data_IF_556630791019
#
_entry.id   IF_556630791019
#
_cell.length_a   1.000
_cell.length_b   1.000
_cell.length_c   1.000
_cell.angle_alpha   90.00
_cell.angle_beta   90.00
_cell.angle_gamma   90.00
#
_symmetry.space_group_name_H-M   'P 1'
#
loop_
_entity.id
_entity.type
_entity.pdbx_description
1 polymer ?
#
# COMPACT_ATOMS: atom_id res chain seq x y z
N UNK A 1 -23.46 -20.53 29.70
CA UNK A 1 -23.49 -18.74 29.31
C UNK A 1 -22.69 -18.62 28.27
N UNK A 2 -23.17 -18.58 26.89
CA UNK A 2 -22.38 -17.90 25.80
C UNK A 2 -21.39 -17.24 26.46
N UNK A 3 -20.29 -17.38 26.15
CA UNK A 3 -19.40 -15.67 26.38
C UNK A 3 -19.69 -15.05 25.05
N UNK A 4 -19.50 -13.77 25.50
CA UNK A 4 -19.97 -12.58 24.50
C UNK A 4 -18.55 -12.02 24.09
N UNK A 5 -18.64 -11.60 22.86
CA UNK A 5 -17.11 -10.52 22.74
C UNK A 5 -16.59 -9.81 23.85
N UNK A 6 -15.42 -9.40 24.03
CA UNK A 6 -14.95 -8.92 25.16
C UNK A 6 -14.10 -7.43 24.59
N UNK A 7 -14.20 -6.55 24.75
CA UNK A 7 -13.91 -5.38 24.76
C UNK A 7 -12.08 -5.40 25.59
N UNK A 8 -11.05 -4.48 24.27
CA UNK A 8 -9.96 -3.96 24.82
C UNK A 8 -9.70 -2.49 24.34
N UNK A 9 -8.53 -2.17 24.86
CA UNK A 9 -7.85 -1.35 24.74
C UNK A 9 -6.18 -1.30 24.03
N UNK A 10 -5.83 -1.09 23.11
CA UNK A 10 -4.58 -0.68 22.59
C UNK A 10 -4.15 0.76 23.07
N UNK A 11 -3.42 0.53 24.16
CA UNK A 11 -3.03 1.69 24.83
C UNK A 11 -1.99 2.18 24.69
N UNK A 12 -2.06 3.66 24.64
CA UNK A 12 -0.71 4.36 24.07
C UNK A 12 -0.50 5.16 25.89
N UNK A 13 -0.03 4.35 26.92
CA UNK A 13 0.16 5.01 28.05
C UNK A 13 0.66 6.48 28.41
N UNK A 14 0.32 7.04 29.08
CA UNK A 14 0.56 8.60 29.47
C UNK A 14 1.87 7.88 30.42
N UNK A 15 3.01 9.12 30.32
CA UNK A 15 4.02 9.11 31.04
C UNK A 15 4.01 9.22 32.66
N UNK A 16 3.11 10.28 32.74
CA UNK A 16 2.24 10.44 34.31
C UNK A 16 1.59 8.80 34.83
N UNK A 17 1.91 8.44 35.91
CA UNK A 17 1.18 7.55 36.54
C UNK A 17 0.02 7.99 37.44
N UNK A 18 -0.39 8.92 37.02
CA UNK A 18 -1.71 9.84 37.82
C UNK A 18 -2.57 9.68 36.64
N UNK A 19 -2.45 10.39 35.75
CA UNK A 19 -2.92 10.20 34.46
C UNK A 19 -3.35 8.88 34.30
N UNK A 20 -2.37 7.83 34.10
CA UNK A 20 -2.38 6.52 33.71
C UNK A 20 -3.69 5.59 34.75
N UNK A 21 -3.41 6.37 35.63
CA UNK A 21 -4.43 5.36 36.90
C UNK A 21 -5.50 5.76 36.40
N UNK A 22 -6.15 7.19 35.86
CA UNK A 22 -7.49 7.67 35.67
C UNK A 22 -7.88 7.15 34.46
N UNK A 23 -7.20 6.92 33.85
CA UNK A 23 -7.05 6.13 32.17
C UNK A 23 -7.80 4.81 32.20
N UNK A 24 -7.08 3.52 33.48
CA UNK A 24 -7.38 2.36 33.92
C UNK A 24 -8.91 2.92 34.25
N UNK A 25 -9.20 3.40 35.49
CA UNK A 25 -10.47 3.56 36.34
C UNK A 25 -11.34 3.89 35.40
N UNK A 26 -11.06 4.76 33.92
CA UNK A 26 -11.97 5.04 33.15
C UNK A 26 -12.39 3.60 32.38
N UNK A 27 -11.38 2.91 31.84
CA UNK A 27 -11.61 1.64 31.02
C UNK A 27 -12.49 1.05 32.15
N UNK A 28 -11.86 0.52 33.19
CA UNK A 28 -12.88 -0.48 33.81
C UNK A 28 -13.89 -0.05 34.28
N UNK A 29 -14.14 1.23 34.12
CA UNK A 29 -16.21 1.62 34.00
C UNK A 29 -16.96 1.70 32.96
N UNK A 30 -16.11 0.92 32.14
CA UNK A 30 -16.70 0.70 30.89
C UNK A 30 -16.43 -0.37 30.05
N UNK A 31 -16.21 -1.48 31.08
CA UNK A 31 -16.10 -2.75 30.72
C UNK A 31 -15.57 -3.42 29.99
N UNK A 32 -14.23 -2.28 29.54
CA UNK A 32 -12.92 -2.95 29.41
C UNK A 32 -12.19 -4.22 30.00
N UNK A 33 -12.16 -5.62 29.43
CA UNK A 33 -11.76 -6.31 30.15
C UNK A 33 -9.74 -6.51 29.73
N UNK A 34 -9.39 -5.94 28.39
CA UNK A 34 -8.10 -6.54 28.04
C UNK A 34 -7.86 -5.31 27.70
N UNK A 35 -6.13 -5.05 27.64
CA UNK A 35 -5.35 -4.30 27.59
C UNK A 35 -4.50 -5.13 26.74
N UNK A 36 -3.74 -4.12 25.86
CA UNK A 36 -2.67 -4.34 24.79
C UNK A 36 -1.83 -2.93 25.02
N UNK A 37 -0.26 -3.59 25.42
CA UNK A 37 0.37 -2.12 25.75
C UNK A 37 1.91 -2.62 25.04
N UNK A 38 2.26 -1.94 24.55
CA UNK A 38 3.53 -2.09 23.52
C UNK A 38 5.03 -2.05 24.93
N UNK A 39 5.89 -3.03 24.38
CA UNK A 39 7.36 -3.18 25.16
C UNK A 39 8.21 -2.20 24.61
N UNK A 40 9.07 -1.42 25.68
CA UNK A 40 9.00 -1.80 27.33
C UNK A 40 7.80 -1.05 27.86
N UNK A 41 7.36 -1.94 29.14
CA UNK A 41 6.46 -1.19 30.37
C UNK A 41 7.64 -1.15 31.36
N UNK A 42 7.20 0.45 32.13
CA UNK A 42 7.73 0.83 32.59
C UNK A 42 7.72 0.11 34.39
N UNK A 43 8.23 -0.45 34.92
CA UNK A 43 8.44 -0.92 36.19
C UNK A 43 6.98 -0.32 37.70
N UNK A 44 6.79 1.35 37.30
CA UNK A 44 6.08 1.87 37.97
C UNK A 44 4.92 1.70 37.33
N UNK A 45 4.51 1.70 36.13
CA UNK A 45 2.88 1.02 35.60
C UNK A 45 3.01 -0.68 35.51
N UNK A 46 4.16 -1.41 35.54
CA UNK A 46 3.72 -2.46 35.52
C UNK A 46 3.77 -3.05 36.92
N UNK A 47 3.56 -1.96 38.62
CA UNK A 47 3.15 -1.88 39.78
C UNK A 47 1.89 -1.50 39.88
N UNK A 48 2.01 -0.39 39.16
CA UNK A 48 0.05 -0.55 38.78
C UNK A 48 -1.33 -1.41 38.29
N UNK A 49 -0.89 -1.68 37.33
CA UNK A 49 -0.92 -3.12 36.36
C UNK A 49 -1.44 -4.04 37.23
N UNK A 50 -0.20 -4.32 37.76
CA UNK A 50 -0.83 -5.50 39.11
C UNK A 50 -1.74 -5.80 40.02
N UNK A 51 -2.39 -5.00 39.91
CA UNK A 51 -3.54 -4.60 40.78
C UNK A 51 -5.06 -4.60 40.04
N UNK A 52 -4.59 -4.15 38.51
CA UNK A 52 -5.98 -3.76 38.05
C UNK A 52 -6.42 -5.05 37.64
N UNK A 53 -7.96 -4.98 37.37
CA UNK A 53 -8.35 -6.26 36.89
C UNK A 53 -8.44 -6.72 35.21
N UNK A 54 -7.45 -6.10 34.36
CA UNK A 54 -7.53 -6.47 33.38
C UNK A 54 -6.51 -7.49 32.61
N UNK A 55 -7.20 -8.07 31.76
CA UNK A 55 -6.12 -9.09 31.07
C UNK A 55 -5.09 -8.59 30.24
N UNK A 56 -3.83 -8.65 30.47
CA UNK A 56 -3.14 -8.07 29.58
C UNK A 56 -2.18 -8.64 28.66
N UNK A 57 -1.98 -7.92 27.38
CA UNK A 57 -1.27 -8.70 26.38
C UNK A 57 -0.13 -7.78 26.18
N UNK A 58 1.00 -7.84 25.71
CA UNK A 58 2.39 -7.80 25.57
C UNK A 58 3.06 -7.64 23.84
N UNK A 59 2.54 -6.39 23.34
CA UNK A 59 3.33 -6.17 21.85
C UNK A 59 4.59 -5.93 22.03
N UNK A 60 5.17 -6.81 21.01
CA UNK A 60 6.86 -6.15 21.07
C UNK A 60 7.19 -5.44 19.58
N UNK A 61 7.64 -4.78 20.11
CA UNK A 61 7.89 -3.71 18.97
C UNK A 61 8.85 -4.16 17.77
N UNK A 62 8.39 -5.28 16.82
CA UNK A 62 8.73 -6.09 15.62
C UNK A 62 7.54 -5.98 14.48
N UNK A 63 7.55 -4.79 14.17
CA UNK A 63 6.90 -4.35 13.15
C UNK A 63 7.70 -4.69 11.30
N UNK A 64 6.96 -5.21 10.56
CA UNK A 64 7.27 -5.15 9.06
C UNK A 64 8.50 -5.94 8.87
N UNK A 65 8.88 -7.28 9.85
CA UNK A 65 9.66 -8.21 9.28
C UNK A 65 9.63 -9.05 8.28
N UNK A 66 10.29 -9.02 7.31
CA UNK A 66 10.47 -9.97 6.03
C UNK A 66 11.47 -11.00 6.63
N UNK A 67 10.97 -12.44 6.02
CA UNK A 67 11.03 -13.69 5.98
C UNK A 67 12.90 -14.08 5.83
N UNK A 68 13.65 -13.27 5.31
CA UNK A 68 14.74 -12.97 4.96
C UNK A 68 15.50 -12.36 6.24
N UNK A 69 14.86 -11.36 7.12
CA UNK A 69 15.37 -10.63 8.13
C UNK A 69 15.38 -11.36 9.19
N UNK A 70 13.90 -12.36 9.40
CA UNK A 70 13.85 -13.29 10.68
C UNK A 70 14.91 -14.61 10.24
N UNK A 71 15.09 -15.04 9.14
CA UNK A 71 16.29 -16.00 8.86
C UNK A 71 17.84 -15.41 9.09
N UNK A 72 18.07 -14.03 8.84
CA UNK A 72 19.49 -13.32 9.11
C UNK A 72 19.79 -12.89 10.75
N UNK A 73 18.19 -12.74 11.30
CA UNK A 73 18.26 -12.55 12.50
C UNK A 73 18.01 -13.24 13.85
N UNK A 74 17.98 -14.53 13.38
CA UNK A 74 17.15 -15.25 14.05
C UNK A 74 17.93 -15.70 15.79
N UNK A 75 19.03 -15.61 15.86
CA UNK A 75 19.66 -16.11 17.19
C UNK A 75 19.43 -14.65 18.06
N UNK A 76 19.32 -13.33 17.39
CA UNK A 76 19.25 -12.02 18.05
C UNK A 76 17.23 -11.91 18.18
N UNK A 77 16.94 -12.00 17.66
CA UNK A 77 15.15 -12.30 17.95
C UNK A 77 14.90 -13.29 18.86
N UNK A 78 15.55 -14.30 18.86
CA UNK A 78 15.57 -15.17 20.16
C UNK A 78 15.92 -14.72 21.19
N UNK A 79 17.33 -13.80 21.42
CA UNK A 79 17.53 -13.17 22.49
C UNK A 79 16.29 -12.75 22.94
N UNK A 80 16.22 -11.11 22.05
CA UNK A 80 15.39 -10.47 22.67
C UNK A 80 13.87 -10.80 22.83
N UNK A 81 13.40 -11.84 22.65
CA UNK A 81 11.64 -12.36 22.58
C UNK A 81 12.10 -13.09 23.81
N UNK A 82 13.44 -13.85 23.98
CA UNK A 82 14.01 -14.38 25.33
C UNK A 82 13.90 -13.64 26.73
N UNK A 83 14.68 -12.83 26.37
CA UNK A 83 14.58 -11.32 27.55
C UNK A 83 13.06 -10.49 28.00
N UNK A 84 12.30 -10.42 26.68
CA UNK A 84 10.87 -9.83 26.93
C UNK A 84 9.97 -11.30 27.69
N UNK A 85 10.32 -12.22 27.33
CA UNK A 85 9.37 -13.48 27.88
C UNK A 85 9.86 -13.59 29.44
N UNK A 86 11.24 -14.12 29.86
CA UNK A 86 11.44 -13.73 31.06
C UNK A 86 11.27 -12.72 31.97
N UNK A 87 10.70 -11.25 31.56
CA UNK A 87 10.53 -10.47 32.62
C UNK A 87 9.15 -10.47 32.79
N UNK A 88 8.39 -10.30 31.99
CA UNK A 88 6.76 -10.72 32.23
C UNK A 88 6.33 -12.43 32.43
N UNK A 89 7.16 -13.54 32.59
CA UNK A 89 6.35 -14.47 32.72
C UNK A 89 5.75 -14.79 34.47
N UNK A 90 6.48 -13.82 35.44
CA UNK A 90 5.85 -13.76 36.51
C UNK A 90 4.72 -13.45 36.92
N UNK A 91 4.47 -12.49 36.13
CA UNK A 91 3.37 -11.22 36.41
C UNK A 91 1.84 -12.31 35.65
N UNK A 92 0.48 -12.26 36.80
CA UNK A 92 -0.35 -13.10 36.53
C UNK A 92 -1.09 -12.86 35.58
N UNK A 93 -1.82 -11.86 35.93
CA UNK A 93 -2.26 -10.71 34.86
C UNK A 93 -2.10 -10.51 33.34
N UNK A 94 -0.85 -10.48 32.63
CA UNK A 94 0.03 -10.79 31.51
C UNK A 94 -0.86 -12.37 30.78
N UNK A 95 -1.38 -12.41 29.86
CA UNK A 95 -2.08 -13.66 29.58
C UNK A 95 -0.83 -13.60 28.21
N UNK A 96 -0.59 -12.92 27.03
CA UNK A 96 0.09 -13.42 26.16
C UNK A 96 1.18 -12.25 25.61
N UNK A 97 2.00 -12.97 24.84
CA UNK A 97 3.05 -11.71 24.28
C UNK A 97 3.42 -12.07 22.83
N UNK A 98 2.64 -10.91 22.11
CA UNK A 98 2.93 -10.16 20.60
C UNK A 98 4.71 -10.40 20.55
N UNK A 99 4.73 -11.33 19.20
CA UNK A 99 6.43 -11.24 19.10
C UNK A 99 6.28 -10.28 17.74
N UNK A 100 5.38 -10.48 16.72
CA UNK A 100 5.17 -9.92 15.84
C UNK A 100 4.40 -9.02 15.55
N UNK A 101 4.56 -7.75 14.39
CA UNK A 101 3.26 -6.89 14.11
C UNK A 101 3.58 -6.92 12.42
N UNK A 102 2.40 -7.02 11.57
CA UNK A 102 2.47 -6.75 10.38
C UNK A 102 4.10 -7.31 9.44
N UNK A 103 4.13 -8.19 10.08
CA UNK A 103 5.44 -9.37 9.27
C UNK A 103 5.06 -9.96 8.46
N UNK A 104 6.24 -10.60 7.63
CA UNK A 104 5.49 -11.74 6.77
C UNK A 104 5.03 -13.22 7.16
N UNK A 105 4.19 -13.10 8.58
CA UNK A 105 3.33 -14.37 8.70
C UNK A 105 2.92 -14.88 7.88
N UNK A 106 2.05 -14.97 6.77
CA UNK A 106 1.06 -15.31 5.75
C UNK A 106 2.11 -16.39 4.71
N UNK A 107 3.70 -15.98 4.64
CA UNK A 107 4.23 -17.04 3.89
C UNK A 107 4.64 -18.55 4.02
N UNK A 108 4.68 -19.46 3.11
CA UNK A 108 4.10 -20.63 3.32
C UNK A 108 5.63 -21.16 4.32
N UNK A 109 6.87 -20.48 4.07
CA UNK A 109 8.06 -20.84 4.58
C UNK A 109 8.00 -20.61 5.68
N UNK A 110 7.19 -19.36 6.49
CA UNK A 110 7.49 -18.61 7.62
C UNK A 110 7.17 -20.20 9.00
N UNK A 111 6.55 -20.92 8.92
CA UNK A 111 6.35 -21.70 10.06
C UNK A 111 7.69 -22.84 10.64
N UNK A 112 7.66 -22.93 9.08
CA UNK A 112 9.26 -23.90 9.08
C UNK A 112 10.20 -22.96 9.82
N UNK A 113 10.55 -21.42 9.95
CA UNK A 113 11.68 -20.95 9.87
C UNK A 113 11.75 -20.41 11.35
N UNK A 114 10.18 -19.60 11.78
CA UNK A 114 10.06 -19.30 13.39
C UNK A 114 9.66 -20.05 14.30
N UNK A 115 9.12 -21.63 13.58
CA UNK A 115 8.62 -22.64 14.78
C UNK A 115 10.03 -22.73 15.81
N UNK A 116 11.07 -23.13 15.20
CA UNK A 116 12.25 -23.52 16.67
C UNK A 116 12.60 -22.02 17.32
N UNK A 117 12.30 -21.09 16.93
CA UNK A 117 12.12 -19.65 18.40
C UNK A 117 10.84 -19.64 18.83
N UNK A 118 9.70 -20.05 18.45
CA UNK A 118 8.70 -20.72 19.46
C UNK A 118 9.31 -21.50 20.37
N UNK A 119 9.55 -22.88 19.82
CA UNK A 119 9.73 -23.79 20.29
C UNK A 119 10.68 -23.81 21.76
N UNK A 120 11.31 -22.48 21.83
CA UNK A 120 12.23 -21.99 22.21
C UNK A 120 11.97 -20.93 23.79
N UNK A 121 11.15 -20.69 22.87
CA UNK A 121 10.26 -19.61 23.97
C UNK A 121 9.09 -20.19 24.96
N UNK A 122 8.26 -21.56 24.00
CA UNK A 122 7.37 -22.03 25.06
C UNK A 122 8.05 -22.86 25.96
N UNK A 123 9.25 -22.78 26.02
CA UNK A 123 9.74 -23.80 26.86
C UNK A 123 10.41 -23.20 28.24
N UNK A 124 10.33 -21.99 27.87
CA UNK A 124 10.28 -21.28 28.78
C UNK A 124 9.58 -20.73 29.46
N UNK A 125 8.63 -20.48 29.14
CA UNK A 125 6.97 -19.75 29.79
C UNK A 125 5.76 -20.00 29.27
N UNK A 126 4.92 -20.27 30.45
CA UNK A 126 3.58 -20.72 30.26
C UNK A 126 2.50 -19.86 29.67
N UNK A 127 3.16 -18.44 28.76
CA UNK A 127 2.44 -17.95 28.39
C UNK A 127 2.39 -17.86 26.67
N UNK A 128 0.96 -17.58 26.55
CA UNK A 128 0.65 -17.67 24.86
C UNK A 128 1.52 -16.54 24.46
N UNK A 129 1.63 -17.01 22.94
CA UNK A 129 2.61 -16.28 21.97
C UNK A 129 1.37 -15.67 20.50
N UNK A 130 1.75 -14.43 20.07
CA UNK A 130 1.09 -14.24 19.21
C UNK A 130 1.64 -13.13 18.01
N UNK A 131 0.86 -13.08 17.35
CA UNK A 131 0.88 -12.06 16.19
C UNK A 131 0.05 -10.87 15.68
N UNK A 132 0.11 -9.74 15.61
CA UNK A 132 -0.80 -8.60 14.92
C UNK A 132 -0.25 -8.87 13.69
N UNK A 133 -1.84 -8.34 12.61
CA UNK A 133 -1.55 -9.07 11.16
C UNK A 133 -2.74 -8.05 10.69
N UNK A 134 -2.70 -6.57 10.24
CA UNK A 134 -3.98 -6.27 9.13
C UNK A 134 -4.89 -6.09 10.19
N UNK A 135 -5.03 -5.60 11.20
CA UNK A 135 -5.91 -5.56 12.11
C UNK A 135 -6.51 -6.56 12.56
N UNK A 136 -5.89 -7.44 12.91
CA UNK A 136 -6.17 -9.00 13.88
C UNK A 136 -5.00 -9.04 14.55
N UNK A 137 -5.58 -10.02 15.72
CA UNK A 137 -4.36 -10.58 16.55
C UNK A 137 -4.67 -12.03 16.00
N UNK A 138 -4.08 -13.16 16.06
CA UNK A 138 -3.39 -14.29 15.87
C UNK A 138 -2.88 -15.36 16.63
N UNK A 139 -3.09 -15.75 17.16
CA UNK A 139 -1.45 -17.03 18.25
C UNK A 139 -0.94 -17.53 16.97
N UNK A 140 0.02 -18.22 17.48
CA UNK A 140 1.27 -18.83 16.62
C UNK A 140 0.74 -20.36 16.17
N UNK A 141 -0.27 -20.65 17.01
CA UNK A 141 -0.72 -22.04 17.29
C UNK A 141 -2.17 -22.11 16.30
N UNK A 142 -2.98 -21.39 15.95
CA UNK A 142 -3.97 -21.40 15.49
C UNK A 142 -4.08 -19.88 14.47
N UNK A 143 -2.75 -19.75 13.70
CA UNK A 143 -3.30 -18.23 13.20
C UNK A 143 -4.45 -17.95 11.97
N UNK A 144 -4.70 -19.05 11.69
CA UNK A 144 -6.22 -18.97 10.93
C UNK A 144 -7.40 -18.55 11.70
N UNK A 145 -7.19 -18.06 12.85
CA UNK A 145 -7.92 -18.28 13.95
C UNK A 145 -7.95 -16.62 14.65
N UNK A 146 -8.30 -15.70 14.10
CA UNK A 146 -8.15 -14.46 14.94
C UNK A 146 -8.63 -14.29 16.34
N UNK A 147 -8.48 -14.18 17.46
CA UNK A 147 -8.99 -14.14 18.88
C UNK A 147 -9.08 -12.63 19.38
N UNK A 148 -8.40 -11.57 17.95
CA UNK A 148 -8.94 -9.95 18.60
C UNK A 148 -8.58 -9.55 17.39
N UNK A 149 -9.47 -8.84 17.10
CA UNK A 149 -9.61 -7.48 15.65
C UNK A 149 -9.39 -5.94 16.16
N UNK A 150 -8.61 -4.98 15.62
CA UNK A 150 -9.02 -3.79 15.60
C UNK A 150 -10.10 -3.14 14.92
N UNK A 151 -10.86 -2.07 16.00
CA UNK A 151 -11.61 -1.27 14.88
C UNK A 151 -10.85 -0.36 14.66
N UNK A 152 -10.82 0.62 13.23
CA UNK A 152 -10.73 1.50 13.23
C UNK A 152 -9.02 2.07 13.19
N UNK A 153 -8.23 2.17 12.64
CA UNK A 153 -7.16 2.24 12.98
C UNK A 153 -7.15 4.14 12.16
N UNK A 154 -7.81 4.99 12.89
CA UNK A 154 -8.09 6.45 12.46
C UNK A 154 -8.31 7.35 13.76
N UNK A 155 -8.21 8.58 13.90
CA UNK A 155 -8.78 9.45 14.14
C UNK A 155 -10.15 9.47 14.35
N UNK A 156 -10.71 9.98 15.40
CA UNK A 156 -12.35 9.50 16.01
C UNK A 156 -13.09 10.85 15.28
N UNK A 157 -14.10 9.79 14.16
CA UNK A 157 -15.07 10.62 13.67
C UNK A 157 -16.10 10.33 13.75
N UNK A 158 -17.23 11.59 14.33
CA UNK A 158 -19.09 10.93 14.71
C UNK A 158 -19.42 9.65 13.80
N UNK A 159 -19.42 9.81 12.53
CA UNK A 159 -19.67 8.67 11.94
C UNK A 159 -19.20 7.17 11.98
N UNK A 160 -18.11 7.25 12.68
CA UNK A 160 -17.59 5.66 12.85
C UNK A 160 -18.21 5.05 13.85
N UNK A 161 -19.16 5.70 14.97
CA UNK A 161 -20.35 5.36 16.02
C UNK A 161 -21.07 4.37 15.11
N UNK A 162 -21.31 4.91 13.66
CA UNK A 162 -22.53 3.89 13.15
C UNK A 162 -21.15 2.69 12.33
N UNK A 163 -20.42 3.18 11.75
CA UNK A 163 -19.73 1.93 11.89
C UNK A 163 -19.17 0.81 12.50
N UNK A 164 -18.89 1.34 14.08
CA UNK A 164 -18.90 0.31 15.41
C UNK A 164 -19.94 -0.23 15.81
N UNK A 165 -20.69 0.47 15.55
CA UNK A 165 -22.25 -0.54 15.60
C UNK A 165 -22.68 -1.44 14.94
N UNK A 166 -22.24 -1.50 13.64
CA UNK A 166 -22.17 -2.33 12.55
C UNK A 166 -21.55 -3.55 12.95
N UNK A 167 -20.13 -3.21 13.20
CA UNK A 167 -19.53 -4.43 13.25
C UNK A 167 -18.97 -5.12 14.61
N UNK A 168 -19.45 -4.30 15.79
CA UNK A 168 -19.20 -4.46 16.99
C UNK A 168 -21.04 -5.54 17.12
N UNK A 169 -22.20 -5.14 16.73
CA UNK A 169 -23.08 -5.98 16.87
C UNK A 169 -23.03 -7.14 16.14
N UNK A 170 -22.35 -7.31 14.70
CA UNK A 170 -22.22 -8.38 14.07
C UNK A 170 -21.48 -9.46 14.60
N UNK A 171 -20.77 -8.94 15.36
CA UNK A 171 -19.50 -9.76 15.94
C UNK A 171 -20.33 -10.72 17.33
N UNK A 172 -20.94 -9.40 17.85
CA UNK A 172 -21.79 -10.13 19.18
C UNK A 172 -22.39 -11.68 18.79
N UNK A 173 -23.48 -11.15 17.47
CA UNK A 173 -24.18 -12.29 17.04
C UNK A 173 -23.44 -13.14 16.79
N UNK A 174 -22.13 -13.29 15.79
CA UNK A 174 -21.61 -14.10 15.08
C UNK A 174 -20.36 -15.03 16.07
N UNK A 175 -19.58 -14.32 16.28
CA UNK A 175 -18.54 -14.52 17.29
C UNK A 175 -17.79 -14.18 18.70
N UNK A 176 -18.73 -15.12 19.59
CA UNK A 176 -18.82 -14.68 20.55
C UNK A 176 -17.63 -15.03 22.22
N UNK A 177 -16.38 -15.38 21.44
CA UNK A 177 -15.00 -14.98 21.89
C UNK A 177 -14.09 -14.03 21.18
N UNK A 178 -14.42 -12.91 20.66
CA UNK A 178 -13.44 -12.06 20.23
C UNK A 178 -13.15 -11.34 21.29
N UNK A 179 -12.34 -10.78 20.75
CA UNK A 179 -11.91 -9.58 21.91
C UNK A 179 -11.69 -8.06 20.66
N UNK A 180 -12.97 -7.72 21.10
CA UNK A 180 -12.79 -5.66 20.07
C UNK A 180 -12.05 -5.18 20.44
N UNK A 181 -10.50 -4.87 19.78
CA UNK A 181 -9.73 -3.70 20.81
C UNK A 181 -10.04 -2.37 19.86
N UNK A 182 -9.88 -1.21 20.84
CA UNK A 182 -10.32 0.18 20.09
C UNK A 182 -8.77 0.51 20.83
N UNK A 183 -8.24 1.31 20.15
CA UNK A 183 -7.13 2.53 20.60
C UNK A 183 -7.70 3.41 21.21
N UNK A 184 -6.75 3.69 22.50
CA UNK A 184 -7.26 4.57 23.78
C UNK A 184 -7.46 5.80 23.41
N UNK A 185 -6.53 6.73 22.55
CA UNK A 185 -7.20 8.20 22.13
C UNK A 185 -8.40 8.27 21.08
N UNK A 186 -9.19 6.95 20.21
CA UNK A 186 -10.35 6.73 19.60
C UNK A 186 -11.38 6.92 20.84
N UNK A 187 -11.00 5.87 21.54
CA UNK A 187 -11.64 5.61 22.60
C UNK A 187 -12.23 6.72 23.58
N UNK A 188 -11.60 7.58 24.14
CA UNK A 188 -10.91 8.66 24.85
C UNK A 188 -12.13 9.75 24.15
N UNK A 189 -11.83 10.12 22.74
CA UNK A 189 -12.91 10.99 21.72
C UNK A 189 -14.20 10.83 21.42
N UNK A 190 -14.32 9.10 21.59
CA UNK A 190 -15.63 8.68 21.18
C UNK A 190 -16.35 8.97 22.34
N UNK A 191 -16.09 8.68 23.99
CA UNK A 191 -16.58 8.94 24.63
C UNK A 191 -17.07 10.30 25.20
N UNK A 192 -16.29 11.51 25.08
CA UNK A 192 -15.95 12.52 24.84
C UNK A 192 -17.26 13.08 23.94
N UNK A 193 -16.91 13.03 22.55
CA UNK A 193 -18.06 13.56 21.73
C UNK A 193 -18.92 13.20 21.68
N UNK A 194 -19.63 11.62 22.20
CA UNK A 194 -20.73 10.69 22.14
C UNK A 194 -20.69 10.29 23.46
N UNK A 195 -21.45 10.99 23.74
CA UNK A 195 -22.08 10.39 25.74
C UNK A 195 -22.71 9.16 25.56
N UNK A 196 -23.52 9.21 24.72
CA UNK A 196 -24.51 8.08 24.38
C UNK A 196 -24.02 6.89 24.28
N UNK A 197 -22.47 6.79 23.56
CA UNK A 197 -21.68 5.77 23.55
C UNK A 197 -21.04 5.29 25.09
N UNK A 198 -20.62 5.74 25.75
CA UNK A 198 -20.33 5.68 26.79
C UNK A 198 -21.28 4.58 27.72
N UNK A 199 -22.82 5.44 27.76
CA UNK A 199 -23.98 4.92 28.29
C UNK A 199 -23.88 3.50 27.64
N UNK A 200 -24.24 3.16 26.55
CA UNK A 200 -24.28 2.19 25.78
C UNK A 200 -23.30 1.04 26.07
N UNK A 201 -22.15 1.18 26.55
CA UNK A 201 -21.04 0.83 26.80
C UNK A 201 -21.26 0.23 28.23
N UNK A 202 -21.38 0.80 29.31
CA UNK A 202 -21.98 0.72 30.69
C UNK A 202 -23.08 -0.31 30.76
N UNK A 203 -24.14 -0.21 29.55
CA UNK A 203 -25.25 -0.90 29.63
C UNK A 203 -25.10 -2.46 29.04
N UNK A 204 -24.19 -2.10 28.18
CA UNK A 204 -23.77 -3.35 27.82
C UNK A 204 -23.02 -4.62 28.47
N UNK A 205 -22.22 -3.99 29.46
CA UNK A 205 -21.77 -4.43 30.63
C UNK A 205 -22.68 -5.46 31.35
N UNK A 206 -23.48 -4.67 31.87
CA UNK A 206 -24.52 -4.64 33.04
C UNK A 206 -25.82 -5.50 32.14
N UNK A 207 -26.57 -5.61 30.89
CA UNK A 207 -27.26 -6.16 30.49
C UNK A 207 -26.87 -7.11 29.08
N UNK A 208 -25.72 -7.22 28.79
CA UNK A 208 -25.07 -8.31 27.45
C UNK A 208 -25.95 -7.71 26.63
N UNK A 209 -26.66 -6.49 26.47
CA UNK A 209 -27.31 -6.25 24.99
C UNK A 209 -26.92 -4.75 24.30
N UNK A 210 -26.28 -5.16 23.22
CA UNK A 210 -25.79 -3.83 22.93
C UNK A 210 -26.53 -3.40 21.87
N UNK A 211 -26.89 -2.22 22.08
CA UNK A 211 -27.45 -0.78 21.47
C UNK A 211 -26.97 0.25 21.59
N UNK A 212 -26.74 1.60 20.56
CA UNK A 212 -26.77 2.83 20.55
C UNK A 212 -27.65 3.52 20.01
N UNK A 213 -28.27 4.59 19.73
CA UNK A 213 -28.27 5.63 19.33
C UNK A 213 -27.43 5.96 17.81
N UNK A 214 -27.68 6.08 16.80
CA UNK A 214 -26.90 6.24 16.11
C UNK A 214 -26.66 7.80 15.46
N UNK A 215 -26.20 8.75 15.27
CA UNK A 215 -26.19 9.89 15.04
C UNK A 215 -26.68 9.97 13.23
N UNK A 216 -27.33 11.48 13.23
CA UNK A 216 -27.51 11.75 11.77
C UNK A 216 -26.54 11.53 10.81
N UNK A 217 -26.91 10.92 9.56
CA UNK A 217 -25.94 10.53 8.98
C UNK A 217 -25.28 12.06 7.80
N UNK A 218 -23.95 12.21 8.17
CA UNK A 218 -23.49 13.51 7.17
C UNK A 218 -22.98 13.02 6.15
N UNK A 219 -23.32 13.49 5.06
CA UNK A 219 -22.66 13.21 3.57
C UNK A 219 -20.96 13.51 3.67
N UNK A 220 -20.24 12.30 3.90
CA UNK A 220 -19.06 12.16 3.89
C UNK A 220 -17.97 12.57 2.84
N UNK A 221 -17.51 13.98 2.70
CA UNK A 221 -16.74 14.23 1.25
C UNK A 221 -15.77 13.83 1.09
N UNK A 222 -15.65 12.98 0.11
CA UNK A 222 -14.58 11.98 -0.34
C UNK A 222 -13.18 12.79 -0.65
N UNK A 223 -11.80 11.66 -0.27
CA UNK A 223 -10.79 11.99 -0.61
C UNK A 223 -10.96 12.11 -1.99
N UNK A 224 -11.53 11.80 -2.83
CA UNK A 224 -11.32 11.18 -4.40
C UNK A 224 -11.12 12.69 -5.08
N UNK A 225 -11.25 13.85 -4.36
CA UNK A 225 -11.10 15.34 -5.33
C UNK A 225 -10.07 15.32 -6.11
N UNK A 226 -8.92 14.93 -5.62
CA UNK A 226 -7.51 15.75 -6.46
C UNK A 226 -6.83 14.94 -7.52
N UNK A 227 -7.42 13.32 -7.70
CA UNK A 227 -7.50 12.75 -9.12
C UNK A 227 -8.38 12.90 -10.27
N UNK A 228 -9.47 13.66 -10.05
CA UNK A 228 -10.34 13.96 -10.67
C UNK A 228 -10.13 15.40 -11.28
N UNK A 229 -9.31 15.89 -10.57
CA UNK A 229 -8.44 17.47 -10.60
C UNK A 229 -7.34 17.16 -11.65
N UNK A 230 -6.75 16.89 -11.18
CA UNK A 230 -5.35 16.18 -12.29
C UNK A 230 -5.87 15.63 -13.47
N UNK A 231 -6.67 14.73 -13.64
CA UNK A 231 -6.62 14.52 -14.99
C UNK A 231 -7.76 15.99 -15.78
N UNK A 232 -8.41 16.66 -14.94
CA UNK A 232 -8.75 17.44 -15.68
C UNK A 232 -7.74 18.40 -16.21
N UNK A 233 -7.06 18.72 -15.41
CA UNK A 233 -5.66 19.57 -15.15
C UNK A 233 -4.91 19.12 -16.78
N UNK A 234 -4.64 17.57 -16.79
CA UNK A 234 -3.93 16.76 -17.70
C UNK A 234 -4.96 17.23 -19.45
N UNK A 235 -6.18 17.47 -18.91
CA UNK A 235 -7.30 17.53 -20.58
C UNK A 235 -7.19 18.70 -21.31
N UNK A 236 -6.98 19.68 -19.93
CA UNK A 236 -6.55 21.00 -20.78
C UNK A 236 -5.52 21.07 -20.78
N UNK A 237 -4.88 20.56 -20.71
CA UNK A 237 -3.35 20.89 -21.33
C UNK A 237 -2.87 20.46 -22.48
N UNK A 238 -4.00 18.88 -23.02
CA UNK A 238 -3.82 18.52 -24.11
C UNK A 238 -4.55 19.40 -24.82
N UNK A 239 -5.67 19.83 -24.74
CA UNK A 239 -6.70 21.06 -25.47
C UNK A 239 -5.66 22.07 -25.72
N UNK A 240 -4.94 22.64 -24.44
CA UNK A 240 -3.66 23.69 -25.17
C UNK A 240 -2.86 23.42 -26.12
N UNK A 241 -2.11 22.19 -25.98
CA UNK A 241 -1.50 21.61 -26.96
C UNK A 241 -2.03 21.73 -28.07
N UNK A 242 -3.74 21.20 -28.10
CA UNK A 242 -3.84 20.83 -30.28
C UNK A 242 -4.30 22.27 -30.42
N UNK A 243 -4.50 23.20 -29.20
CA UNK A 243 -4.76 24.28 -29.90
C UNK A 243 -3.59 25.39 -30.72
N UNK A 244 -2.09 25.48 -29.48
CA UNK A 244 -1.21 26.04 -29.79
C UNK A 244 -0.16 25.27 -31.11
N UNK A 245 -0.02 24.04 -31.00
CA UNK A 245 0.46 23.04 -32.20
C UNK A 245 -0.43 22.23 -33.11
N UNK A 246 -1.17 23.05 -33.79
CA UNK A 246 -2.45 22.46 -35.15
C UNK A 246 -1.66 21.46 -35.81
N UNK A 247 -0.38 21.47 -35.92
CA UNK A 247 -0.22 20.39 -36.43
C UNK A 247 -0.04 18.86 -36.01
N UNK A 248 -0.53 18.83 -34.40
CA UNK A 248 -0.69 17.69 -33.44
C UNK A 248 -2.02 16.85 -34.09
N UNK A 249 -3.01 17.54 -34.22
CA UNK A 249 -4.23 16.84 -34.74
C UNK A 249 -4.49 16.32 -36.17
N UNK A 250 -3.81 16.65 -37.21
CA UNK A 250 -3.24 15.94 -38.54
C UNK A 250 -2.58 14.64 -38.21
N UNK A 251 -1.64 14.81 -36.89
CA UNK A 251 -0.41 14.17 -36.56
C UNK A 251 -1.32 12.77 -35.82
N UNK A 252 -2.26 12.98 -34.79
CA UNK A 252 -2.81 11.95 -34.20
C UNK A 252 -3.41 11.06 -35.32
N UNK A 253 -4.59 11.87 -36.15
CA UNK A 253 -5.34 10.93 -37.39
C UNK A 253 -4.46 10.18 -38.17
N UNK A 254 -3.09 10.73 -38.61
CA UNK A 254 -2.36 10.13 -39.82
C UNK A 254 -1.72 8.87 -39.10
N UNK A 255 -1.39 9.20 -37.72
CA UNK A 255 -0.63 7.58 -36.60
C UNK A 255 -1.69 6.39 -36.33
N UNK A 256 -2.89 6.48 -36.17
CA UNK A 256 -3.93 5.77 -35.95
C UNK A 256 -4.54 5.14 -37.31
N UNK A 257 -4.79 6.16 -38.28
CA UNK A 257 -5.92 5.91 -39.39
C UNK A 257 -4.84 5.51 -40.82
N UNK A 258 -3.67 6.12 -41.28
CA UNK A 258 -3.15 6.31 -41.69
C UNK A 258 -1.39 5.77 -41.89
N UNK A 259 -0.93 4.80 -40.81
CA UNK A 259 0.08 5.15 -39.71
C UNK A 259 1.60 4.74 -41.15
N UNK A 260 1.04 4.42 -42.12
CA UNK A 260 2.49 4.24 -43.74
C UNK A 260 3.06 5.77 -43.71
N UNK A 261 1.79 6.58 -44.06
CA UNK A 261 2.36 8.05 -44.38
C UNK A 261 2.54 9.13 -43.24
N UNK A 262 2.29 8.26 -42.18
CA UNK A 262 2.86 8.91 -41.06
C UNK A 262 4.48 8.82 -40.79
N UNK A 263 4.66 7.62 -40.59
CA UNK A 263 6.31 6.97 -40.95
C UNK A 263 6.91 7.93 -41.86
N UNK A 264 6.59 7.66 -42.77
CA UNK A 264 7.18 8.22 -44.07
C UNK A 264 7.34 9.68 -43.63
N UNK A 265 6.19 10.53 -43.74
CA UNK A 265 6.31 12.05 -43.52
C UNK A 265 7.54 12.12 -42.31
N UNK A 266 7.75 11.49 -40.85
CA UNK A 266 8.72 11.65 -40.00
C UNK A 266 10.18 11.26 -41.14
N UNK A 267 10.27 10.68 -41.50
CA UNK A 267 11.73 9.59 -41.88
C UNK A 267 12.29 10.55 -43.45
N UNK A 268 11.51 11.01 -43.61
CA UNK A 268 11.40 12.12 -45.01
C UNK A 268 11.81 13.90 -44.17
N UNK A 269 11.62 13.92 -42.73
CA UNK A 269 11.88 15.02 -42.40
C UNK A 269 11.19 16.13 -42.96
N UNK A 270 9.90 15.86 -43.42
CA UNK A 270 8.41 16.83 -43.25
C UNK A 270 8.04 17.35 -41.69
N UNK A 271 7.53 16.46 -41.33
CA UNK A 271 7.42 16.82 -39.87
C UNK A 271 8.66 17.10 -38.86
N UNK A 272 8.78 18.24 -38.70
CA UNK A 272 10.25 19.00 -38.36
C UNK A 272 10.13 19.39 -36.77
N UNK A 273 8.68 19.23 -36.12
CA UNK A 273 8.59 19.98 -35.07
C UNK A 273 8.67 19.18 -33.71
N UNK A 274 9.56 19.28 -32.97
CA UNK A 274 10.35 18.29 -31.77
C UNK A 274 9.15 18.87 -30.70
N UNK A 275 9.01 20.11 -30.46
CA UNK A 275 7.98 20.58 -29.28
C UNK A 275 6.68 19.59 -28.78
N UNK A 276 5.99 19.39 -29.90
CA UNK A 276 4.51 18.49 -30.02
C UNK A 276 5.21 16.89 -28.80
N UNK A 277 6.36 16.26 -29.41
CA UNK A 277 6.60 14.96 -29.15
C UNK A 277 7.43 15.15 -27.95
N UNK A 278 8.02 16.49 -27.59
CA UNK A 278 8.63 16.53 -25.57
C UNK A 278 7.23 16.66 -24.78
N UNK A 279 6.41 17.55 -25.58
CA UNK A 279 5.52 17.94 -24.53
C UNK A 279 4.48 16.42 -24.42
N UNK A 280 4.36 15.34 -25.44
CA UNK A 280 3.78 14.13 -25.29
C UNK A 280 4.24 12.94 -24.69
N UNK A 281 5.49 13.56 -24.07
CA UNK A 281 6.83 12.75 -23.17
C UNK A 281 6.50 13.02 -22.05
N UNK A 282 6.27 15.05 -21.60
CA UNK A 282 5.86 14.52 -20.24
C UNK A 282 5.07 14.44 -19.82
N UNK A 283 3.10 14.42 -20.75
CA UNK A 283 2.73 14.07 -20.67
C UNK A 283 2.39 12.57 -20.25
N UNK A 284 3.01 11.67 -21.26
CA UNK A 284 3.25 10.75 -20.91
C UNK A 284 3.66 10.41 -19.65
N UNK A 285 4.83 10.87 -19.48
CA UNK A 285 5.54 10.61 -17.50
C UNK A 285 4.72 10.80 -16.43
N UNK A 286 3.53 11.78 -17.15
CA UNK A 286 2.51 12.56 -15.53
C UNK A 286 1.74 10.94 -15.42
N UNK A 287 1.18 10.90 -16.69
CA UNK A 287 -0.20 9.96 -16.72
C UNK A 287 0.65 8.65 -16.33
N UNK A 288 1.55 8.17 -16.63
CA UNK A 288 2.40 7.23 -15.97
C UNK A 288 2.46 7.68 -13.89
N UNK A 289 2.85 8.67 -13.50
CA UNK A 289 3.01 9.10 -12.09
C UNK A 289 1.11 8.77 -11.72
N UNK A 290 0.46 8.95 -12.55
CA UNK A 290 -1.34 8.82 -12.31
C UNK A 290 -1.40 7.60 -11.84
N UNK A 291 -0.76 7.02 -13.31
CA UNK A 291 -0.95 5.39 -13.23
C UNK A 291 -0.63 4.59 -11.83
N UNK A 292 0.71 5.12 -11.31
CA UNK A 292 1.45 4.48 -10.92
C UNK A 292 0.31 4.61 -8.97
N UNK A 293 0.22 5.88 -8.81
CA UNK A 293 -0.60 6.13 -7.41
C UNK A 293 -1.61 5.46 -7.50
N UNK A 294 -2.58 5.02 -8.77
CA UNK A 294 -4.26 4.72 -8.83
C UNK A 294 -3.72 2.90 -8.30
N UNK A 295 -2.90 2.28 -9.41
CA UNK A 295 -2.17 0.94 -9.03
C UNK A 295 -1.67 0.86 -7.12
N UNK A 296 -0.88 1.47 -6.70
CA UNK A 296 -0.88 1.08 -5.35
C UNK A 296 -1.59 1.78 -4.15
N UNK A 297 -2.65 2.74 -4.43
CA UNK A 297 -3.71 2.70 -3.56
C UNK A 297 -4.98 1.46 -3.79
N UNK A 298 -4.91 1.18 -4.96
CA UNK A 298 -5.94 -0.12 -5.37
C UNK A 298 -5.52 -1.32 -4.65
N UNK A 299 -3.75 -1.41 -4.56
CA UNK A 299 -3.49 -2.56 -4.18
C UNK A 299 -2.67 -2.69 -3.17
N UNK A 300 -2.39 -1.91 -2.37
CA UNK A 300 -1.33 -1.51 -1.28
C UNK A 300 -2.35 -0.91 0.01
N UNK A 301 -2.66 -1.52 0.78
CA UNK A 301 -3.32 -0.89 1.96
C UNK A 301 -2.30 0.06 2.87
N UNK A 302 -2.82 0.69 3.75
CA UNK A 302 -2.06 2.00 4.50
C UNK A 302 -1.06 1.11 5.24
N UNK A 303 -1.41 0.18 5.87
CA UNK A 303 -0.62 -0.81 6.42
C UNK A 303 0.58 -1.19 5.29
N UNK A 304 0.50 -1.72 4.53
CA UNK A 304 1.39 -1.80 3.60
C UNK A 304 2.37 -1.03 3.06
N UNK A 305 1.84 0.05 3.03
CA UNK A 305 2.43 1.64 2.33
C UNK A 305 3.61 1.51 3.10
N UNK A 306 3.21 1.65 4.92
CA UNK A 306 4.01 1.88 5.44
C UNK A 306 4.92 0.54 5.88
N UNK A 307 4.57 -0.61 5.75
CA UNK A 307 5.89 -1.39 5.60
C UNK A 307 6.26 -1.23 4.23
N UNK A 308 6.03 -0.78 3.27
CA UNK A 308 6.87 -0.57 1.90
C UNK A 308 7.92 0.26 2.10
N UNK A 309 7.53 1.80 2.44
CA UNK A 309 8.41 3.17 2.83
C UNK A 309 9.60 2.17 4.09
N UNK A 310 8.66 1.52 5.17
CA UNK A 310 10.03 1.29 5.80
C UNK A 310 11.55 0.48 5.27
N UNK A 311 11.45 -0.50 4.61
CA UNK A 311 12.07 -0.96 3.70
C UNK A 311 12.79 -0.52 2.80
N UNK A 312 12.41 0.90 2.26
CA UNK A 312 12.42 1.65 1.01
C UNK A 312 12.33 2.90 0.83
N UNK A 313 13.05 3.25 1.79
CA UNK A 313 12.50 5.17 2.75
C UNK A 313 13.18 5.90 1.70
N UNK A 314 14.01 6.22 0.71
CA UNK A 314 14.83 6.57 -0.65
C UNK A 314 13.82 6.86 -1.23
N UNK A 315 12.39 5.61 -1.51
CA UNK A 315 11.64 6.00 -2.33
C UNK A 315 10.10 7.26 -1.55
N UNK A 316 10.34 7.48 -0.53
CA UNK A 316 9.36 8.18 0.37
C UNK A 316 9.09 9.85 -0.08
N UNK A 317 9.68 10.07 -1.47
CA UNK A 317 9.93 11.48 -2.33
C UNK A 317 8.84 12.12 -1.34
N UNK A 318 7.72 12.16 -1.36
CA UNK A 318 6.17 13.13 -0.46
C UNK A 318 6.11 12.72 0.65
N UNK A 319 7.14 11.97 1.39
CA UNK A 319 6.78 11.04 2.31
C UNK A 319 5.64 9.52 2.47
N UNK A 320 5.77 9.25 3.53
CA UNK A 320 5.04 7.76 3.65
C UNK A 320 3.82 7.73 2.96
N UNK A 321 3.13 8.67 2.10
CA UNK A 321 2.01 8.38 1.65
C UNK A 321 1.86 7.91 -0.15
N UNK A 322 0.84 7.65 -0.73
CA UNK A 322 0.58 7.13 -1.81
C UNK A 322 0.96 8.49 -3.01
N UNK A 323 1.15 9.65 -2.81
CA UNK A 323 1.92 10.77 -3.77
C UNK A 323 3.04 10.67 -3.91
N UNK A 324 4.01 9.22 -3.13
CA UNK A 324 5.28 9.05 -3.61
C UNK A 324 5.20 8.57 -4.50
N UNK A 325 4.47 7.14 -4.71
CA UNK A 325 4.34 6.51 -6.18
C UNK A 325 4.36 7.30 -7.19
N UNK A 326 3.23 8.23 -7.35
CA UNK A 326 3.08 9.47 -8.10
C UNK A 326 4.14 9.85 -8.47
N UNK A 327 5.21 10.57 -7.93
CA UNK A 327 6.22 11.01 -8.43
C UNK A 327 7.80 9.86 -8.61
N UNK A 328 7.62 8.72 -7.80
CA UNK A 328 8.42 8.06 -8.10
C UNK A 328 8.15 7.27 -9.58
N UNK A 329 6.72 7.25 -10.03
CA UNK A 329 6.06 7.15 -11.19
C UNK A 329 7.05 7.99 -12.93
N UNK A 330 6.67 9.39 -12.32
CA UNK A 330 6.81 10.62 -13.26
C UNK A 330 8.13 10.14 -13.17
N UNK A 331 9.07 10.03 -12.85
CA UNK A 331 10.65 10.32 -12.67
C UNK A 331 11.12 8.84 -13.10
N UNK A 332 11.09 7.85 -12.58
CA UNK A 332 11.22 6.71 -13.41
C UNK A 332 10.82 6.56 -15.04
N UNK A 333 9.95 6.74 -15.32
CA UNK A 333 8.97 7.22 -17.03
C UNK A 333 10.17 8.16 -17.44
N UNK A 334 9.68 9.11 -16.68
CA UNK A 334 11.19 10.04 -17.18
C UNK A 334 12.58 9.57 -18.18
N UNK A 335 13.33 9.01 -16.83
CA UNK A 335 14.33 8.39 -17.08
C UNK A 335 14.44 7.05 -18.43
N UNK A 336 13.10 6.05 -18.12
CA UNK A 336 13.57 5.40 -19.21
C UNK A 336 13.09 5.42 -20.30
N UNK A 337 12.39 6.88 -20.69
CA UNK A 337 11.84 7.37 -21.83
C UNK A 337 13.14 8.11 -22.46
N UNK A 338 14.14 8.49 -21.92
CA UNK A 338 15.14 9.50 -22.14
C UNK A 338 16.28 8.32 -22.62
N UNK A 339 16.32 7.34 -22.04
CA UNK A 339 17.31 6.09 -21.96
C UNK A 339 16.91 5.13 -23.61
N UNK A 340 15.55 5.21 -23.38
CA UNK A 340 14.66 5.00 -25.05
C UNK A 340 15.05 5.61 -26.35
N UNK A 341 14.83 7.16 -25.81
CA UNK A 341 15.06 7.55 -26.94
C UNK A 341 16.56 7.66 -27.45
N UNK A 342 17.63 7.80 -26.77
CA UNK A 342 18.63 7.45 -27.05
C UNK A 342 18.73 6.47 -28.02
N UNK A 343 18.49 5.21 -27.26
CA UNK A 343 18.77 3.81 -27.57
C UNK A 343 18.14 3.37 -28.84
N UNK A 344 16.82 4.25 -29.19
CA UNK A 344 16.43 4.38 -30.39
C UNK A 344 17.48 4.87 -31.82
N UNK A 345 17.68 6.26 -31.31
CA UNK A 345 18.54 7.70 -32.18
C UNK A 345 20.04 6.64 -32.38
N UNK A 346 20.70 6.05 -31.39
CA UNK A 346 22.65 5.96 -31.61
C UNK A 346 22.91 5.07 -32.68
N UNK A 347 21.49 3.50 -32.49
CA UNK A 347 22.18 2.80 -33.98
C UNK A 347 21.31 3.50 -35.29
N UNK A 348 20.41 4.46 -35.32
CA UNK A 348 19.58 4.55 -36.44
C UNK A 348 20.56 5.21 -37.22
N UNK A 349 21.38 4.91 -38.06
CA UNK A 349 22.59 5.48 -38.68
C UNK A 349 21.67 6.42 -40.45
N UNK A 350 20.30 6.37 -40.24
CA UNK A 350 19.53 6.73 -41.52
C UNK A 350 18.45 8.01 -41.22
N UNK A 351 18.51 8.31 -39.58
CA UNK A 351 18.34 9.53 -39.47
C UNK A 351 19.10 10.49 -39.13
N UNK A 352 19.05 12.21 -39.91
CA UNK A 352 19.53 12.97 -39.52
C UNK A 352 19.16 14.00 -38.21
N UNK A 353 18.17 13.43 -37.63
CA UNK A 353 17.34 14.33 -36.76
C UNK A 353 17.07 13.90 -35.71
N UNK A 354 16.94 14.21 -34.28
CA UNK A 354 16.24 12.99 -33.03
C UNK A 354 15.07 13.56 -32.95
N UNK A 355 14.89 14.70 -33.43
CA UNK A 355 12.81 14.94 -33.66
C UNK A 355 12.22 13.77 -34.36
N UNK A 356 12.78 13.23 -35.54
CA UNK A 356 12.52 12.04 -35.87
C UNK A 356 12.07 11.00 -35.34
N UNK A 357 12.94 10.62 -34.56
CA UNK A 357 12.95 9.64 -33.06
C UNK A 357 12.16 10.26 -32.19
N UNK A 358 11.72 10.88 -31.74
CA UNK A 358 11.23 11.76 -31.03
C UNK A 358 9.47 11.70 -31.06
N UNK A 359 9.11 12.17 -32.44
CA UNK A 359 7.94 12.42 -33.19
C UNK A 359 7.15 11.18 -33.17
N UNK A 360 8.16 9.78 -34.07
CA UNK A 360 8.04 8.51 -33.93
C UNK A 360 7.13 7.96 -32.83
N UNK A 361 8.37 7.87 -31.53
CA UNK A 361 8.10 7.39 -30.57
C UNK A 361 6.75 8.15 -29.20
N UNK A 362 6.36 9.16 -29.70
CA UNK A 362 5.62 9.90 -29.13
C UNK A 362 4.07 9.61 -29.29
N UNK A 363 4.41 9.30 -30.80
CA UNK A 363 2.80 9.02 -31.59
C UNK A 363 1.87 7.87 -30.55
N UNK A 364 2.65 7.01 -30.08
CA UNK A 364 1.60 6.03 -29.25
C UNK A 364 1.26 6.69 -27.87
N UNK A 365 1.50 7.87 -27.74
CA UNK A 365 1.17 7.91 -26.26
C UNK A 365 -0.05 8.95 -25.99
N UNK A 366 -0.70 9.05 -27.10
CA UNK A 366 -1.82 9.55 -27.50
C UNK A 366 -3.06 8.43 -26.85
N UNK A 367 -2.62 7.14 -26.93
CA UNK A 367 -3.76 6.11 -25.95
C UNK A 367 -3.20 6.36 -24.64
N UNK A 368 -2.71 7.23 -24.30
CA UNK A 368 -2.52 7.13 -22.47
C UNK A 368 -3.73 7.87 -21.96
N UNK A 369 -4.14 8.95 -23.12
CA UNK A 369 -5.20 10.03 -22.65
C UNK A 369 -6.37 9.17 -22.42
N UNK A 370 -6.65 7.72 -23.11
CA UNK A 370 -7.67 7.14 -23.47
C UNK A 370 -7.94 6.32 -22.27
N UNK A 371 -6.36 5.21 -22.39
CA UNK A 371 -6.38 4.84 -20.83
C UNK A 371 -6.45 5.54 -19.70
N UNK A 372 -5.97 6.09 -19.35
CA UNK A 372 -5.56 7.07 -17.61
C UNK A 372 -7.05 7.52 -17.96
N UNK A 373 -7.89 7.80 -18.75
CA UNK A 373 -9.26 8.70 -18.44
C UNK A 373 -9.80 7.14 -17.75
N UNK A 374 -9.99 5.96 -18.73
CA UNK A 374 -10.79 5.09 -18.02
C UNK A 374 -9.81 4.58 -16.50
N UNK A 375 -9.04 4.78 -16.21
CA UNK A 375 -8.29 3.87 -15.61
C UNK A 375 -8.80 5.11 -14.58
N UNK A 376 -9.03 6.51 -14.28
CA UNK A 376 -9.12 7.55 -13.22
C UNK A 376 -10.86 7.25 -13.08
N UNK A 377 -11.49 6.95 -14.07
CA UNK A 377 -13.12 6.61 -14.13
C UNK A 377 -13.21 5.41 -13.58
N UNK A 378 -13.02 4.21 -13.60
CA UNK A 378 -12.79 2.95 -12.89
C UNK A 378 -12.35 3.53 -11.03
N UNK A 379 -11.69 3.94 -11.02
CA UNK A 379 -11.02 4.02 -9.86
C UNK A 379 -12.46 5.02 -9.22
N UNK A 380 -12.62 5.97 -9.47
CA UNK A 380 -13.51 6.93 -9.11
C UNK A 380 -14.96 6.15 -8.41
N UNK A 381 -14.93 5.58 -9.63
CA UNK A 381 -16.27 5.02 -9.57
C UNK A 381 -16.61 3.95 -8.41
N UNK A 382 -15.15 3.22 -7.92
CA UNK A 382 -15.07 2.25 -7.21
C UNK A 382 -15.54 1.07 -7.84
N UNK A 383 -14.91 0.90 -9.30
CA UNK A 383 -15.39 -0.19 -9.95
C UNK A 383 -13.62 -1.38 -9.45
N UNK A 384 -13.96 -2.82 -9.73
CA UNK A 384 -13.00 -3.79 -9.27
C UNK A 384 -12.10 -3.47 -9.60
N UNK A 385 -10.80 -3.73 -8.21
CA UNK A 385 -9.80 -4.13 -8.84
C UNK A 385 -9.02 -4.46 -9.38
N UNK A 386 -9.21 -5.69 -9.93
CA UNK A 386 -9.12 -6.02 -11.39
C UNK A 386 -9.27 -5.95 -12.46
N UNK A 387 -10.10 -5.05 -12.93
CA UNK A 387 -10.11 -4.07 -14.24
C UNK A 387 -9.18 -2.85 -13.81
N UNK A 388 -8.74 -2.24 -12.59
CA UNK A 388 -7.67 -1.39 -12.32
C UNK A 388 -6.66 -1.69 -13.11
N UNK A 389 -6.22 -3.43 -12.74
CA UNK A 389 -4.73 -4.11 -12.46
C UNK A 389 -5.01 -4.14 -14.36
N UNK A 390 -5.70 -4.63 -14.80
CA UNK A 390 -5.80 -4.87 -16.56
C UNK A 390 -5.51 -3.96 -17.12
N UNK A 391 -5.89 -2.55 -16.92
CA UNK A 391 -5.69 -1.52 -17.48
C UNK A 391 -4.31 -0.76 -17.77
N UNK A 392 -4.18 -0.79 -16.05
CA UNK A 392 -3.14 -0.93 -16.13
C UNK A 392 -1.31 -1.80 -16.44
N UNK A 393 -1.66 -2.64 -16.70
CA UNK A 393 -0.98 -3.82 -17.35
C UNK A 393 -1.36 -3.43 -19.00
N UNK A 394 -2.07 -3.22 -20.09
CA UNK A 394 -2.73 -2.84 -20.92
C UNK A 394 -1.76 -1.19 -21.22
N UNK A 395 -1.67 -0.30 -19.94
CA UNK A 395 -0.79 0.72 -19.99
C UNK A 395 0.81 0.31 -20.07
N UNK A 396 1.58 -0.46 -19.84
CA UNK A 396 2.63 -0.56 -19.36
C UNK A 396 3.09 -1.33 -20.89
N UNK A 397 1.96 -2.22 -21.45
CA UNK A 397 2.04 -3.14 -22.60
C UNK A 397 1.89 -2.24 -24.19
N UNK A 398 1.15 -0.87 -23.92
CA UNK A 398 1.30 -0.20 -24.87
C UNK A 398 2.49 0.80 -24.93
N UNK A 399 3.18 1.08 -23.75
CA UNK A 399 4.54 1.61 -23.43
C UNK A 399 5.80 1.15 -23.76
N UNK A 400 5.82 -0.49 -24.00
CA UNK A 400 6.22 -1.35 -23.95
C UNK A 400 6.43 -1.69 -25.59
N UNK A 401 5.29 -1.50 -26.22
CA UNK A 401 4.90 -1.60 -27.51
C UNK A 401 5.46 -0.38 -28.19
N UNK A 402 5.06 1.01 -27.80
CA UNK A 402 5.72 2.42 -28.04
C UNK A 402 7.20 1.83 -28.79
N UNK A 403 7.90 1.41 -28.35
CA UNK A 403 9.48 1.33 -28.23
C UNK A 403 10.15 0.90 -29.26
N UNK A 404 9.20 -0.60 -29.56
CA UNK A 404 9.12 -2.04 -30.13
C UNK A 404 8.91 -1.08 -31.96
N UNK A 405 7.40 -0.94 -31.56
CA UNK A 405 6.61 -0.07 -33.08
C UNK A 405 8.24 1.34 -33.59
N UNK A 406 7.97 2.00 -33.00
CA UNK A 406 9.23 2.63 -33.20
C UNK A 406 10.34 2.20 -33.94
N UNK A 407 10.84 1.33 -33.06
CA UNK A 407 12.03 0.95 -33.66
C UNK A 407 11.99 -0.07 -35.01
N UNK A 408 10.74 -0.86 -35.01
CA UNK A 408 10.43 -1.31 -36.58
C UNK A 408 10.15 -0.24 -37.60
N UNK A 409 9.43 0.92 -37.17
CA UNK A 409 8.98 2.12 -37.94
C UNK A 409 10.75 2.51 -38.87
N UNK A 410 11.81 2.94 -37.57
CA UNK A 410 12.48 3.60 -38.45
C UNK A 410 13.75 2.49 -39.02
N UNK A 411 13.49 0.91 -39.08
CA UNK A 411 14.69 -0.29 -39.40
C UNK A 411 13.77 0.27 -41.15
N UNK A 412 12.81 0.16 -41.45
CA UNK A 412 12.06 0.55 -42.83
C UNK A 412 13.01 1.21 -43.44
N UNK A 413 13.72 2.07 -43.65
CA UNK A 413 14.88 3.01 -43.99
C UNK A 413 15.97 2.73 -43.45
N UNK A 414 16.53 1.90 -43.00
CA UNK A 414 17.90 1.62 -42.71
C UNK A 414 18.43 0.50 -43.72
N UNK A 415 18.11 0.09 -45.01
CA UNK A 415 18.25 -0.62 -45.74
C UNK A 415 18.70 -1.95 -45.88
N UNK A 416 20.06 -2.06 -46.10
CA UNK A 416 20.70 -3.39 -45.90
C UNK A 416 21.13 -3.69 -44.04
N UNK A 417 20.78 -2.52 -43.57
CA UNK A 417 21.23 -2.26 -41.97
C UNK A 417 20.47 -3.29 -41.12
N UNK A 418 18.76 -3.26 -41.85
CA UNK A 418 17.81 -3.47 -41.20
C UNK A 418 17.98 -4.50 -39.76
N UNK A 419 18.30 -5.66 -40.46
CA UNK A 419 18.64 -6.67 -39.12
C UNK A 419 19.60 -6.14 -38.20
N UNK A 420 20.78 -6.04 -38.39
CA UNK A 420 21.55 -5.39 -37.35
C UNK A 420 20.99 -4.15 -36.44
N UNK A 421 20.38 -3.25 -37.12
CA UNK A 421 19.15 -2.48 -36.25
C UNK A 421 18.15 -2.97 -35.23
N UNK A 422 17.38 -4.07 -36.11
CA UNK A 422 16.29 -4.63 -35.46
C UNK A 422 16.63 -5.12 -33.85
N UNK A 423 17.69 -6.39 -34.45
CA UNK A 423 18.77 -6.80 -33.58
C UNK A 423 18.91 -5.65 -32.17
N UNK A 424 19.71 -4.99 -32.48
CA UNK A 424 20.45 -3.77 -31.47
C UNK A 424 19.12 -3.01 -30.39
N UNK A 425 17.94 -2.74 -30.97
CA UNK A 425 17.35 -2.40 -30.75
C UNK A 425 15.86 -2.97 -30.16
N UNK A 426 14.80 -3.66 -30.98
CA UNK A 426 13.97 -4.77 -30.46
C UNK A 426 14.22 -6.31 -29.71
N UNK A 427 15.23 -6.63 -30.42
CA UNK A 427 16.12 -7.51 -29.80
C UNK A 427 16.89 -7.73 -28.23
N UNK A 428 17.63 -6.53 -28.35
CA UNK A 428 18.02 -6.06 -27.12
C UNK A 428 17.28 -5.69 -26.07
N UNK A 429 15.73 -4.51 -26.41
CA UNK A 429 15.11 -4.39 -25.66
C UNK A 429 14.61 -5.25 -24.84
N UNK A 430 14.07 -6.02 -26.16
CA UNK A 430 13.46 -7.08 -25.29
C UNK A 430 14.09 -8.36 -24.29
N UNK A 431 15.32 -8.66 -24.97
CA UNK A 431 16.22 -9.34 -23.69
C UNK A 431 16.50 -8.63 -22.27
N UNK A 432 16.57 -7.39 -22.58
CA UNK A 432 16.94 -6.04 -21.50
C UNK A 432 15.51 -6.37 -20.79
N UNK A 433 14.29 -6.36 -21.18
CA UNK A 433 13.00 -6.28 -20.54
C UNK A 433 13.04 -7.49 -19.44
N UNK A 434 13.63 -8.56 -20.58
CA UNK A 434 13.00 -10.15 -19.87
C UNK A 434 14.36 -10.15 -18.73
N UNK A 435 15.36 -9.48 -18.86
CA UNK A 435 16.40 -9.88 -18.20
C UNK A 435 16.05 -8.94 -16.75
N UNK A 436 15.64 -7.74 -16.48
CA UNK A 436 15.01 -7.01 -15.54
C UNK A 436 13.91 -7.80 -14.74
N UNK A 437 13.08 -8.16 -15.16
CA UNK A 437 11.86 -9.14 -14.98
C UNK A 437 12.31 -10.08 -14.04
N UNK A 438 13.36 -11.04 -14.87
CA UNK A 438 14.05 -12.42 -14.28
C UNK A 438 14.95 -11.55 -12.62
N UNK A 439 15.43 -10.61 -12.97
CA UNK A 439 16.40 -9.83 -11.96
C UNK A 439 15.26 -9.36 -10.88
N UNK A 440 14.23 -8.78 -11.14
CA UNK A 440 13.21 -8.42 -10.27
C UNK A 440 12.64 -9.78 -9.49
N UNK A 441 12.14 -10.84 -10.06
CA UNK A 441 11.81 -12.27 -9.87
C UNK A 441 12.62 -13.01 -8.91
N UNK A 442 13.97 -12.74 -9.22
CA UNK A 442 15.23 -13.69 -8.30
C UNK A 442 15.58 -12.57 -7.44
N UNK A 443 15.14 -11.76 -7.15
CA UNK A 443 15.69 -10.92 -5.78
C UNK A 443 14.70 -10.62 -4.76
N UNK A 444 15.11 -11.99 -3.78
CA UNK A 444 14.29 -12.19 -2.42
C UNK A 444 13.76 -11.35 -1.92
N UNK A 445 15.02 -10.11 -1.47
CA UNK A 445 14.92 -8.62 -0.54
C UNK A 445 13.77 -7.65 -1.14
N UNK A 446 13.96 -7.95 -2.77
CA UNK A 446 13.01 -6.78 -3.10
C UNK A 446 11.59 -7.15 -3.36
N UNK A 447 11.62 -8.40 -3.33
CA UNK A 447 10.12 -9.41 -3.60
C UNK A 447 9.30 -9.31 -2.58
N UNK A 448 10.05 -9.99 -1.41
CA UNK A 448 9.69 -10.19 -0.13
C UNK A 448 8.88 -8.55 0.20
N UNK A 449 9.42 -7.35 0.19
CA UNK A 449 8.99 -6.39 0.40
C UNK A 449 7.78 -5.98 -0.40
N UNK A 450 7.79 -6.66 -1.57
CA UNK A 450 6.31 -5.99 -2.53
C UNK A 450 5.52 -7.10 -1.57
N UNK A 451 5.70 -8.54 -1.76
CA UNK A 451 4.74 -9.70 -0.81
C UNK A 451 4.44 -8.78 0.10
N UNK A 452 5.43 -8.58 1.27
CA UNK A 452 4.66 -7.83 2.43
C UNK A 452 3.66 -7.03 2.04
N UNK A 453 4.22 -5.63 1.79
CA UNK A 453 3.12 -4.83 1.40
C UNK A 453 1.74 -4.99 0.48
N UNK A 454 1.88 -5.89 -0.34
CA UNK A 454 0.63 -6.67 -1.13
C UNK A 454 -0.12 -7.45 0.19
N UNK A 455 0.44 -8.05 0.93
CA UNK A 455 -0.30 -8.93 1.79
C UNK A 455 -0.71 -8.35 3.24
N UNK A 456 -0.49 -7.36 3.70
CA UNK A 456 -1.39 -6.27 4.91
C UNK A 456 -2.28 -5.66 4.12
#
# INVERSE_FOLDING_TARGET
MAQQPSLGIVWDHPTDTSEAKNQLDTFAQHGIDYLQLDHPVSPDLLALLREAPFTILIQLDKTYLTLSEIRSRQSNLLQQFGEATDLYRSYLNFAAIGLLSNSQTSHPEFDDMFSPILDSLSARSNKDFYFYASDKWSYFDTPDKPFAVLFADSVFQRTDIAAFDEQFGWEVDQNSSLIFFLRAEWFDEAISAYPEFSESLMQYEQSQEWKIPLPAADESRSSQSWMVLSLVVLWLGLAVLFKLLPYLRPMLLRYFLAHRFFVDDILHYRERALTGGIALLAMHALFSGMMFYILAQTSISLTGLNAFFHHLPTLAIFGTNYASFFGIGVIITLLIQTVALLWLYLPAKNLEHFSQTVNLYSGTFFLDFLIVTILVTLYVTGFGPTAILIFGALFVLIWYGAFNISAFDISRSSGPGTAIYLFLTVGLHTLFSIGLLVLFFTNDSILQVFELALSL
#
